data_IF_675476584225
#
_entry.id   IF_675476584225
#
_cell.length_a   1.000
_cell.length_b   1.000
_cell.length_c   1.000
_cell.angle_alpha   90.00
_cell.angle_beta   90.00
_cell.angle_gamma   90.00
#
_symmetry.space_group_name_H-M   'P 1'
#
loop_
_entity.id
_entity.type
_entity.pdbx_description
1 polymer ?
#
# COMPACT_ATOMS: atom_id res chain seq x y z
N UNK A 1 33.13 -8.33 -31.21
CA UNK A 1 32.85 -7.05 -31.42
C UNK A 1 32.02 -7.20 -29.60
N UNK A 2 32.19 -6.87 -28.37
CA UNK A 2 31.74 -6.95 -27.37
C UNK A 2 31.09 -5.47 -26.64
N UNK A 3 29.25 -5.54 -26.94
CA UNK A 3 28.52 -5.02 -26.57
C UNK A 3 28.88 -4.63 -25.27
N UNK A 4 29.41 -4.08 -23.94
CA UNK A 4 29.58 -3.49 -22.78
C UNK A 4 28.18 -2.98 -22.46
N UNK A 5 26.92 -3.50 -21.79
CA UNK A 5 26.02 -3.25 -20.94
C UNK A 5 26.40 -2.28 -20.10
N UNK A 6 26.51 -1.00 -20.26
CA UNK A 6 26.43 0.03 -18.92
C UNK A 6 25.41 -0.55 -18.02
N UNK A 7 25.26 -1.23 -16.77
CA UNK A 7 24.70 -1.02 -16.11
C UNK A 7 25.18 0.04 -15.39
N UNK A 8 24.01 1.42 -15.33
CA UNK A 8 24.30 2.30 -14.83
C UNK A 8 23.64 2.10 -13.07
N UNK A 9 24.29 2.18 -12.17
CA UNK A 9 23.50 2.36 -10.76
C UNK A 9 23.48 3.55 -10.48
N UNK A 10 22.38 4.64 -11.24
CA UNK A 10 21.28 5.74 -10.49
C UNK A 10 21.12 5.63 -9.15
N UNK A 11 21.86 5.88 -8.30
CA UNK A 11 20.98 6.55 -6.80
C UNK A 11 19.89 7.67 -7.76
N UNK A 12 19.00 6.97 -6.86
CA UNK A 12 17.67 8.45 -7.02
C UNK A 12 18.42 9.55 -6.53
N UNK A 13 18.94 10.82 -7.42
CA UNK A 13 19.43 11.98 -6.93
C UNK A 13 17.88 12.63 -7.47
N UNK A 14 16.75 12.97 -6.94
CA UNK A 14 15.89 14.10 -7.38
C UNK A 14 16.01 15.37 -6.91
N UNK A 15 17.04 16.13 -7.96
CA UNK A 15 17.72 17.69 -7.65
C UNK A 15 16.52 18.78 -8.37
N UNK A 16 15.55 19.05 -6.86
CA UNK A 16 14.94 20.18 -6.81
C UNK A 16 15.72 21.50 -6.97
N UNK A 17 15.76 22.16 -8.39
CA UNK A 17 16.38 23.21 -8.26
C UNK A 17 14.74 24.50 -8.35
N UNK A 18 14.84 24.97 -7.68
CA UNK A 18 14.04 25.84 -8.08
C UNK A 18 14.68 27.33 -7.37
N UNK A 19 14.83 28.30 -8.30
CA UNK A 19 15.34 29.49 -8.30
C UNK A 19 14.34 30.53 -7.52
N UNK A 20 14.51 31.32 -6.14
CA UNK A 20 13.65 32.06 -5.71
C UNK A 20 13.62 33.22 -6.44
N UNK A 21 12.68 33.92 -7.48
CA UNK A 21 12.39 34.69 -8.06
C UNK A 21 12.08 36.10 -7.27
N UNK A 22 12.81 37.05 -7.91
CA UNK A 22 12.87 37.98 -6.31
C UNK A 22 11.43 38.64 -6.87
N UNK A 23 10.26 39.01 -5.66
CA UNK A 23 9.22 40.48 -5.54
C UNK A 23 8.09 39.69 -5.42
N UNK A 24 7.18 39.49 -4.22
CA UNK A 24 6.01 39.31 -3.78
C UNK A 24 5.82 38.07 -2.90
N UNK A 25 4.88 37.51 -1.97
CA UNK A 25 4.72 36.57 -2.01
C UNK A 25 3.52 35.88 -2.80
N UNK A 26 4.01 35.50 -3.61
CA UNK A 26 3.30 34.43 -4.14
C UNK A 26 4.02 33.05 -4.09
N UNK A 27 2.65 32.12 -3.72
CA UNK A 27 2.71 30.57 -3.36
C UNK A 27 2.85 30.11 -5.03
N UNK A 28 4.22 30.57 -5.37
CA UNK A 28 4.85 29.86 -6.39
C UNK A 28 5.02 28.47 -6.46
N UNK A 29 4.13 27.58 -6.85
CA UNK A 29 4.58 26.25 -7.46
C UNK A 29 5.65 26.35 -7.78
N UNK A 30 6.70 25.66 -7.30
CA UNK A 30 8.08 25.36 -7.79
C UNK A 30 7.36 24.26 -8.60
N UNK A 31 8.17 24.36 -10.35
CA UNK A 31 8.30 23.66 -11.11
C UNK A 31 9.03 22.04 -9.90
N UNK A 32 8.09 20.82 -10.31
CA UNK A 32 8.60 19.89 -9.39
C UNK A 32 9.79 19.56 -11.06
N UNK A 33 10.95 19.22 -11.00
CA UNK A 33 11.63 18.57 -11.40
C UNK A 33 10.66 17.38 -11.94
N UNK A 34 10.78 16.96 -13.50
CA UNK A 34 10.21 16.08 -13.95
C UNK A 34 11.39 15.47 -13.80
N UNK A 35 11.38 14.66 -13.42
CA UNK A 35 12.06 13.32 -12.56
C UNK A 35 11.24 11.85 -13.02
N UNK A 36 11.70 11.48 -14.57
CA UNK A 36 11.50 10.53 -15.45
C UNK A 36 11.85 9.08 -14.61
N UNK A 37 11.96 9.54 -13.17
CA UNK A 37 12.36 8.14 -12.26
C UNK A 37 10.91 7.86 -12.07
N UNK A 38 10.51 7.25 -12.04
CA UNK A 38 9.03 5.92 -11.25
C UNK A 38 9.38 6.23 -10.02
N UNK A 39 7.71 6.26 -9.19
CA UNK A 39 7.88 6.32 -7.79
C UNK A 39 8.03 7.51 -6.68
N UNK A 40 8.89 8.89 -7.54
CA UNK A 40 8.68 9.66 -6.60
C UNK A 40 8.51 11.32 -7.52
N UNK A 41 7.72 11.70 -6.09
CA UNK A 41 7.50 13.60 -6.48
C UNK A 41 7.98 14.41 -6.09
N UNK A 42 8.45 15.41 -6.65
CA UNK A 42 8.85 16.00 -5.46
C UNK A 42 8.40 17.65 -5.67
N UNK A 43 8.72 18.52 -4.26
CA UNK A 43 7.79 19.82 -4.73
C UNK A 43 8.86 20.87 -3.40
N UNK A 44 8.71 21.99 -3.82
CA UNK A 44 9.12 22.91 -3.30
C UNK A 44 8.04 24.19 -2.97
N UNK A 45 8.21 24.76 -1.28
CA UNK A 45 6.99 25.37 -1.23
C UNK A 45 7.93 26.67 -0.24
N UNK A 46 7.08 27.35 -0.10
CA UNK A 46 7.60 28.55 0.52
C UNK A 46 6.22 29.32 1.58
N UNK A 47 6.17 29.24 3.28
CA UNK A 47 5.03 29.87 3.81
C UNK A 47 5.81 30.60 4.55
N UNK A 48 4.65 31.71 4.78
CA UNK A 48 4.92 32.67 6.04
C UNK A 48 4.50 31.98 7.75
N UNK A 49 5.56 32.53 8.69
CA UNK A 49 5.30 31.90 9.78
C UNK A 49 4.91 33.09 10.69
N UNK A 50 4.09 32.71 12.00
CA UNK A 50 3.94 33.35 12.85
C UNK A 50 4.90 34.68 13.08
N UNK A 51 6.07 34.41 13.06
CA UNK A 51 6.75 35.51 13.42
C UNK A 51 7.16 36.61 12.12
N UNK A 52 7.40 37.98 12.38
CA UNK A 52 7.63 38.86 11.09
C UNK A 52 8.98 38.87 10.42
N UNK A 53 8.76 38.85 9.36
CA UNK A 53 9.83 38.14 8.31
C UNK A 53 10.46 37.16 8.00
N UNK A 54 9.84 36.03 8.35
CA UNK A 54 10.67 34.64 8.61
C UNK A 54 9.41 34.18 8.07
N UNK A 55 9.96 33.36 6.80
CA UNK A 55 9.44 31.77 6.32
C UNK A 55 9.91 30.52 6.07
N UNK A 56 8.93 29.87 6.26
CA UNK A 56 9.67 28.44 5.89
C UNK A 56 9.77 28.22 4.43
N UNK A 57 10.72 27.43 4.18
CA UNK A 57 11.21 26.74 2.90
C UNK A 57 11.20 25.28 3.33
N UNK A 58 9.93 25.02 2.41
CA UNK A 58 9.75 23.33 2.50
C UNK A 58 10.42 22.38 1.30
N UNK A 59 10.98 21.80 1.58
CA UNK A 59 11.36 21.17 0.31
C UNK A 59 10.84 19.38 1.03
N UNK A 60 9.76 19.03 -0.27
CA UNK A 60 9.02 17.70 0.25
C UNK A 60 9.43 16.94 -1.09
N UNK A 61 9.83 15.06 -0.85
CA UNK A 61 9.38 13.95 -1.69
C UNK A 61 8.37 13.68 -0.98
N UNK A 62 7.77 12.91 -1.95
CA UNK A 62 6.43 11.97 -1.97
C UNK A 62 6.99 10.28 -2.73
N UNK A 63 7.02 9.37 -1.99
CA UNK A 63 6.99 7.98 -2.54
C UNK A 63 5.97 8.19 -3.49
N UNK A 64 6.15 7.49 -4.56
CA UNK A 64 4.61 7.07 -5.27
C UNK A 64 4.67 5.03 -5.21
N UNK A 65 3.75 4.40 -5.15
CA UNK A 65 3.59 3.53 -5.39
C UNK A 65 3.54 2.42 -6.88
N UNK A 66 4.35 1.89 -7.53
CA UNK A 66 4.12 0.94 -8.80
C UNK A 66 4.71 0.01 -8.39
N UNK A 67 3.72 -1.05 -9.57
CA UNK A 67 4.28 -2.21 -9.97
C UNK A 67 5.17 -2.91 -10.72
N UNK A 68 5.65 -3.60 -10.31
CA UNK A 68 7.04 -4.30 -10.88
C UNK A 68 6.61 -4.68 -12.30
N UNK A 69 5.46 -5.03 -12.81
CA UNK A 69 4.55 -5.92 -13.90
C UNK A 69 3.85 -5.41 -13.99
N UNK A 70 2.94 -5.75 -15.33
CA UNK A 70 1.51 -5.82 -15.05
C UNK A 70 1.33 -7.09 -14.35
N UNK A 71 0.17 -6.87 -12.95
CA UNK A 71 0.49 -8.22 -12.10
C UNK A 71 -1.45 -8.40 -11.96
N UNK A 72 -1.92 -9.40 -11.15
CA UNK A 72 -3.04 -9.72 -10.90
C UNK A 72 -2.85 -9.70 -9.21
N UNK A 73 -3.65 -9.57 -8.44
CA UNK A 73 -3.93 -9.45 -6.79
C UNK A 73 -5.08 -10.43 -6.79
N UNK A 74 -5.36 -11.89 -6.04
CA UNK A 74 -6.62 -12.16 -6.33
C UNK A 74 -6.79 -12.49 -4.93
N UNK A 75 -7.81 -11.81 -3.83
CA UNK A 75 -8.25 -12.24 -2.42
C UNK A 75 -8.85 -13.07 -2.70
N UNK A 76 -9.25 -13.87 -1.56
CA UNK A 76 -9.84 -15.09 -1.21
C UNK A 76 -10.85 -15.10 0.46
N UNK A 77 -11.63 -14.16 0.48
CA UNK A 77 -11.82 -13.92 2.17
C UNK A 77 -12.85 -15.13 2.76
N UNK A 78 -12.64 -15.41 3.43
CA UNK A 78 -13.29 -15.46 5.11
C UNK A 78 -14.89 -15.08 5.27
N UNK A 79 -15.85 -15.36 4.78
CA UNK A 79 -16.94 -14.71 5.35
C UNK A 79 -17.74 -15.51 6.43
N UNK A 80 -17.27 -16.28 6.76
CA UNK A 80 -18.36 -16.92 7.92
C UNK A 80 -18.37 -16.28 8.87
N UNK A 81 -19.59 -16.75 10.15
CA UNK A 81 -20.07 -15.98 10.87
C UNK A 81 -18.70 -16.04 12.39
N UNK A 82 -18.20 -17.30 12.09
CA UNK A 82 -16.87 -17.34 13.15
C UNK A 82 -15.98 -16.25 13.16
N UNK A 83 -15.23 -15.78 11.87
CA UNK A 83 -15.04 -14.45 11.78
C UNK A 83 -14.92 -13.23 12.62
N UNK A 84 -16.63 -13.41 12.43
CA UNK A 84 -17.13 -11.88 13.01
C UNK A 84 -17.01 -10.94 12.35
N UNK A 85 -18.42 -9.72 12.65
CA UNK A 85 -18.62 -8.73 12.13
C UNK A 85 -17.16 -7.80 11.80
N UNK A 86 -17.01 -7.30 13.29
CA UNK A 86 -15.65 -5.94 13.30
C UNK A 86 -14.57 -6.81 12.31
N UNK A 87 -13.99 -8.16 12.89
CA UNK A 87 -13.04 -8.51 12.41
C UNK A 87 -12.45 -8.42 10.73
N UNK A 88 -13.76 -8.97 10.11
CA UNK A 88 -14.16 -9.15 8.35
C UNK A 88 -14.36 -7.57 8.17
N UNK A 89 -14.41 -6.76 8.72
CA UNK A 89 -14.64 -5.17 8.37
C UNK A 89 -13.23 -4.80 8.52
N UNK A 90 -12.81 -4.96 9.78
CA UNK A 90 -11.01 -4.43 9.55
C UNK A 90 -10.22 -5.37 8.25
N UNK A 91 -10.50 -6.64 7.66
CA UNK A 91 -9.95 -7.19 6.48
C UNK A 91 -9.94 -7.07 5.49
N UNK A 92 -11.89 -6.44 5.41
CA UNK A 92 -12.15 -5.87 4.36
C UNK A 92 -11.60 -5.06 4.09
N UNK A 93 -11.42 -3.58 4.98
CA UNK A 93 -10.93 -1.97 4.98
C UNK A 93 -9.23 -2.65 4.91
N UNK A 94 -8.46 -3.15 5.15
CA UNK A 94 -7.05 -3.71 4.68
C UNK A 94 -7.17 -4.11 3.48
N UNK A 95 -7.75 -4.79 2.65
CA UNK A 95 -7.76 -5.29 1.19
C UNK A 95 -8.01 -4.32 0.35
N UNK A 96 -9.24 -3.56 1.04
CA UNK A 96 -9.64 -2.20 0.10
C UNK A 96 -8.82 -1.09 0.10
N UNK A 97 -8.01 -0.74 1.58
CA UNK A 97 -6.76 0.06 1.29
C UNK A 97 -6.01 -0.47 0.57
N UNK A 98 -5.23 -1.31 0.51
CA UNK A 98 -4.31 -1.96 -0.11
C UNK A 98 -4.76 -2.20 -1.70
N UNK A 99 -5.92 -2.99 -2.29
CA UNK A 99 -6.25 -2.80 -3.42
C UNK A 99 -6.56 -1.44 -4.47
N UNK A 100 -7.09 -0.64 -3.75
CA UNK A 100 -6.79 0.82 -4.03
C UNK A 100 -5.69 1.26 -4.20
N UNK A 101 -4.23 1.02 -3.65
CA UNK A 101 -3.30 1.74 -4.31
C UNK A 101 -2.44 0.71 -5.24
N UNK A 102 -3.16 -0.65 -5.46
CA UNK A 102 -2.17 -1.07 -5.93
C UNK A 102 -2.66 -0.97 -7.36
N UNK A 103 -4.08 -0.98 -7.43
CA UNK A 103 -5.00 -0.45 -8.55
C UNK A 103 -4.55 1.00 -9.47
N UNK A 104 -4.27 2.22 -8.30
CA UNK A 104 -3.84 3.71 -8.65
C UNK A 104 -2.05 3.15 -9.25
N UNK A 105 -1.35 2.26 -9.23
CA UNK A 105 -0.19 2.20 -9.59
C UNK A 105 -0.80 2.11 -11.39
N UNK A 106 -1.68 1.71 -11.91
CA UNK A 106 -2.18 1.61 -13.43
C UNK A 106 -1.77 0.17 -14.12
N UNK A 107 -0.80 -0.88 -13.07
CA UNK A 107 -0.46 -2.28 -13.73
C UNK A 107 -0.82 -3.13 -12.78
N UNK A 108 -1.79 -3.06 -11.72
CA UNK A 108 -2.57 -4.05 -11.25
C UNK A 108 -3.85 -4.09 -11.58
N UNK A 109 -4.14 -5.40 -11.85
CA UNK A 109 -6.14 -5.62 -11.48
C UNK A 109 -6.06 -6.08 -10.15
N UNK A 110 -7.31 -6.08 -9.61
CA UNK A 110 -7.48 -6.75 -8.57
C UNK A 110 -9.22 -7.52 -8.64
N UNK A 111 -8.82 -8.46 -7.97
CA UNK A 111 -10.37 -9.79 -8.03
C UNK A 111 -10.57 -9.87 -6.64
N UNK A 112 -11.32 -10.03 -6.25
CA UNK A 112 -12.18 -10.26 -4.68
C UNK A 112 -12.83 -11.24 -4.55
N UNK A 113 -13.18 -12.69 -4.27
CA UNK A 113 -13.98 -13.57 -3.91
C UNK A 113 -14.02 -13.89 -2.50
N UNK A 114 -15.37 -13.92 -2.24
CA UNK A 114 -15.90 -13.68 -0.59
C UNK A 114 -16.54 -15.69 -0.68
N UNK A 115 -16.17 -16.23 0.36
CA UNK A 115 -16.51 -17.58 0.82
C UNK A 115 -17.55 -17.60 1.98
N UNK A 116 -17.90 -18.42 2.17
CA UNK A 116 -18.90 -18.77 3.45
C UNK A 116 -19.34 -20.30 3.43
N UNK A 117 -20.33 -20.67 4.23
CA UNK A 117 -20.97 -22.33 4.18
C UNK A 117 -21.23 -22.32 2.76
N UNK A 118 -22.24 -23.34 2.29
CA UNK A 118 -22.94 -23.62 1.20
C UNK A 118 -24.01 -24.55 1.95
N UNK A 119 -25.32 -24.40 0.99
CA UNK A 119 -25.98 -25.14 1.27
C UNK A 119 -27.05 -23.79 2.18
N UNK A 120 -27.05 -22.63 1.38
CA UNK A 120 -28.37 -21.86 1.67
C UNK A 120 -29.27 -22.22 0.94
N UNK A 121 -30.58 -21.84 0.90
CA UNK A 121 -31.92 -21.77 0.41
C UNK A 121 -31.37 -21.50 -1.56
N UNK A 122 -32.17 -22.40 -2.34
CA UNK A 122 -31.57 -22.36 -3.78
C UNK A 122 -31.95 -21.35 -4.58
N UNK A 123 -31.91 -20.17 -3.81
CA UNK A 123 -32.06 -18.87 -5.04
C UNK A 123 -31.42 -17.83 -3.53
N UNK A 124 -30.64 -18.24 -2.75
CA UNK A 124 -29.52 -17.04 -1.90
C UNK A 124 -28.54 -17.22 -3.15
N UNK A 125 -28.04 -15.62 -2.84
CA UNK A 125 -26.34 -15.77 -3.98
C UNK A 125 -25.46 -16.46 -3.43
N UNK A 126 -25.72 -16.93 -2.61
CA UNK A 126 -24.45 -17.95 -1.69
C UNK A 126 -25.04 -19.72 -1.90
N UNK A 127 -25.86 -19.47 -2.93
CA UNK A 127 -25.95 -21.31 -2.82
C UNK A 127 -24.58 -22.23 -3.51
N UNK A 128 -23.80 -21.31 -3.97
CA UNK A 128 -22.35 -22.32 -4.34
C UNK A 128 -21.46 -22.18 -3.11
N UNK A 129 -21.60 -21.31 -2.14
CA UNK A 129 -20.64 -20.87 -0.93
C UNK A 129 -19.73 -20.13 -1.48
N UNK A 130 -19.82 -19.63 -2.16
CA UNK A 130 -18.97 -18.23 -2.89
C UNK A 130 -19.20 -17.29 -3.69
N UNK A 131 -19.18 -16.07 -3.56
CA UNK A 131 -19.49 -14.97 -4.92
C UNK A 131 -17.53 -13.97 -5.25
N UNK A 132 -18.11 -13.78 -6.24
CA UNK A 132 -17.05 -13.39 -7.25
C UNK A 132 -17.52 -11.45 -7.05
N UNK A 133 -17.21 -11.28 -5.52
CA UNK A 133 -17.44 -9.77 -6.03
C UNK A 133 -17.21 -8.64 -6.82
N UNK A 134 -15.61 -8.86 -6.80
CA UNK A 134 -14.69 -7.93 -7.85
C UNK A 134 -13.87 -9.16 -8.64
N UNK A 135 -14.11 -8.77 -10.01
CA UNK A 135 -13.34 -9.45 -10.99
C UNK A 135 -12.54 -8.91 -11.71
N UNK A 136 -10.94 -9.00 -12.02
CA UNK A 136 -10.20 -7.89 -13.07
C UNK A 136 -10.66 -6.97 -13.30
N UNK A 137 -10.99 -5.67 -11.57
CA UNK A 137 -10.85 -4.69 -11.65
C UNK A 137 -9.90 -3.65 -11.86
N UNK A 138 -9.66 -2.63 -12.29
CA UNK A 138 -8.73 -1.54 -11.96
C UNK A 138 -9.41 -0.27 -11.40
N UNK A 139 -10.59 -0.25 -11.25
CA UNK A 139 -11.58 0.63 -10.44
C UNK A 139 -11.57 0.55 -9.35
N UNK A 140 -10.81 1.43 -8.24
CA UNK A 140 -10.84 1.07 -6.65
C UNK A 140 -12.14 1.31 -6.09
N UNK A 141 -13.35 2.05 -6.84
CA UNK A 141 -14.64 2.21 -6.56
C UNK A 141 -15.34 0.86 -6.80
N UNK A 142 -14.72 -0.43 -7.50
CA UNK A 142 -15.35 -1.99 -6.71
C UNK A 142 -15.26 -2.09 -5.84
N UNK A 143 -13.92 -2.04 -5.56
CA UNK A 143 -13.86 -2.59 -4.19
C UNK A 143 -14.85 -2.39 -2.67
N UNK A 144 -15.72 -1.12 -2.72
CA UNK A 144 -16.46 -0.98 -1.88
C UNK A 144 -17.50 -2.16 -1.92
N UNK A 145 -17.57 -2.93 -2.72
CA UNK A 145 -18.52 -3.78 -2.74
C UNK A 145 -18.35 -5.27 -2.26
N UNK A 146 -17.36 -5.22 -1.18
CA UNK A 146 -16.66 -6.53 -0.14
C UNK A 146 -17.13 -5.79 0.99
N UNK A 147 -17.48 -4.70 1.41
CA UNK A 147 -18.54 -4.41 2.34
C UNK A 147 -19.34 -4.77 2.51
N UNK A 148 -19.62 -5.98 3.41
CA UNK A 148 -20.94 -6.83 3.50
C UNK A 148 -20.95 -7.67 4.56
N UNK A 149 -22.26 -7.71 5.16
CA UNK A 149 -22.44 -8.63 6.59
C UNK A 149 -21.36 -9.67 6.35
N UNK A 150 -21.23 -10.53 7.45
CA UNK A 150 -20.99 -11.84 7.59
C UNK A 150 -21.95 -12.51 7.40
N UNK A 151 -21.57 -13.94 7.32
CA UNK A 151 -22.65 -15.23 7.47
C UNK A 151 -23.23 -15.06 8.60
N UNK A 152 -24.51 -14.74 9.08
CA UNK A 152 -25.14 -14.96 10.21
C UNK A 152 -26.77 -14.97 9.67
N UNK A 153 -27.55 -15.51 10.83
CA UNK A 153 -29.01 -16.37 10.08
C UNK A 153 -29.80 -15.73 9.48
N UNK A 154 -29.50 -15.08 8.34
CA UNK A 154 -31.07 -14.56 8.07
C UNK A 154 -30.11 -12.49 8.06
N UNK A 155 -29.22 -12.26 6.84
CA UNK A 155 -28.83 -10.44 6.46
C UNK A 155 -29.55 -10.22 5.30
N UNK A 156 -30.37 -9.23 5.16
CA UNK A 156 -30.71 -8.74 3.81
C UNK A 156 -29.98 -7.54 3.42
N UNK A 157 -28.72 -7.17 2.61
CA UNK A 157 -28.21 -6.26 2.43
C UNK A 157 -28.38 -5.48 1.38
N UNK A 158 -29.06 -3.91 0.79
CA UNK A 158 -29.18 -3.66 -0.32
C UNK A 158 -30.19 -4.64 -1.21
N UNK A 159 -30.83 -5.03 -0.07
CA UNK A 159 -32.10 -6.02 -1.04
C UNK A 159 -31.88 -7.36 -1.61
N UNK A 160 -29.96 -7.52 -1.23
CA UNK A 160 -29.95 -8.97 -1.58
C UNK A 160 -30.10 -9.85 -0.20
N UNK A 161 -30.80 -11.14 -0.20
CA UNK A 161 -30.24 -11.96 0.90
C UNK A 161 -29.04 -12.53 1.17
N UNK A 162 -28.33 -12.40 1.80
CA UNK A 162 -27.41 -13.64 2.51
C UNK A 162 -27.67 -14.61 3.68
N UNK A 163 -28.16 -15.59 2.96
CA UNK A 163 -28.87 -16.34 3.86
C UNK A 163 -27.66 -16.89 5.17
N UNK A 164 -28.70 -18.33 5.85
CA UNK A 164 -28.37 -19.01 6.78
C UNK A 164 -27.23 -19.94 6.51
N UNK A 165 -25.70 -19.44 5.88
CA UNK A 165 -24.72 -20.52 5.31
C UNK A 165 -23.63 -20.53 6.90
N UNK A 166 -24.21 -21.68 7.58
CA UNK A 166 -23.20 -21.99 8.64
C UNK A 166 -22.07 -22.63 7.70
N UNK A 167 -20.89 -22.71 8.18
CA UNK A 167 -19.74 -23.49 8.19
C UNK A 167 -18.97 -22.93 7.19
N UNK A 168 -17.33 -23.06 7.32
CA UNK A 168 -16.61 -22.96 6.31
C UNK A 168 -16.30 -24.07 5.22
N UNK A 169 -16.38 -23.33 4.31
CA UNK A 169 -16.19 -23.89 2.93
C UNK A 169 -14.92 -23.73 1.97
N UNK A 170 -14.35 -24.59 2.32
CA UNK A 170 -13.20 -23.55 1.45
C UNK A 170 -12.93 -24.47 0.27
N UNK A 171 -12.99 -25.52 -0.38
CA UNK A 171 -13.83 -26.59 -1.19
C UNK A 171 -14.55 -24.93 -2.38
N UNK A 172 -15.46 -24.53 -1.81
CA UNK A 172 -15.99 -23.02 -2.48
C UNK A 172 -14.94 -21.82 -3.18
N UNK A 173 -14.64 -21.76 -1.89
CA UNK A 173 -13.31 -20.99 -2.15
C UNK A 173 -12.22 -21.13 -3.03
N UNK A 174 -11.93 -22.27 -3.91
CA UNK A 174 -11.46 -22.64 -4.49
C UNK A 174 -12.04 -22.70 -6.02
N UNK A 175 -13.70 -22.98 -5.19
CA UNK A 175 -13.96 -22.51 -6.61
C UNK A 175 -14.23 -21.52 -7.38
N UNK A 176 -14.59 -20.33 -6.64
CA UNK A 176 -14.63 -19.12 -6.96
C UNK A 176 -13.41 -18.40 -7.41
N UNK A 177 -12.01 -18.79 -7.18
CA UNK A 177 -11.12 -18.77 -7.40
C UNK A 177 -10.76 -19.18 -8.82
N UNK A 178 -11.13 -20.46 -8.92
CA UNK A 178 -10.99 -21.07 -10.60
C UNK A 178 -11.57 -20.00 -11.38
N UNK A 179 -13.13 -19.67 -10.81
CA UNK A 179 -13.94 -18.86 -11.77
C UNK A 179 -12.89 -17.90 -12.24
N UNK A 180 -12.84 -16.87 -11.36
CA UNK A 180 -11.56 -15.74 -11.56
C UNK A 180 -10.60 -15.91 -12.42
N UNK A 181 -9.27 -17.43 -12.38
CA UNK A 181 -8.46 -17.40 -13.09
C UNK A 181 -8.81 -18.11 -14.58
N UNK A 182 -10.10 -18.61 -14.66
CA UNK A 182 -10.51 -19.12 -16.03
C UNK A 182 -10.39 -17.87 -17.29
N UNK A 183 -10.11 -16.79 -16.82
CA UNK A 183 -9.90 -15.81 -17.99
C UNK A 183 -9.16 -14.80 -17.21
N UNK A 184 -8.03 -15.03 -16.53
CA UNK A 184 -6.57 -14.42 -16.68
C UNK A 184 -5.42 -15.12 -16.91
N UNK A 185 -4.73 -14.53 -17.25
CA UNK A 185 -3.76 -14.14 -18.02
C UNK A 185 -2.47 -13.98 -17.35
N UNK A 186 -2.55 -13.00 -16.56
CA UNK A 186 -1.32 -12.29 -15.77
C UNK A 186 -0.56 -13.10 -14.70
N UNK A 187 0.34 -12.87 -14.27
CA UNK A 187 1.03 -13.48 -13.27
C UNK A 187 0.36 -13.03 -12.20
N UNK A 188 0.29 -13.84 -11.10
CA UNK A 188 -0.98 -13.82 -10.02
C UNK A 188 -0.85 -14.02 -8.90
N UNK A 189 -0.61 -13.21 -7.75
CA UNK A 189 -0.80 -13.42 -6.62
C UNK A 189 -1.96 -13.72 -5.54
N UNK A 190 -1.72 -14.96 -4.84
CA UNK A 190 -3.16 -15.27 -4.19
C UNK A 190 -3.45 -15.00 -2.77
N UNK A 191 -3.92 -14.20 -1.99
CA UNK A 191 -4.29 -14.50 -0.83
C UNK A 191 -5.48 -14.51 -0.52
N UNK A 192 -5.21 -15.29 0.76
CA UNK A 192 -6.24 -16.67 1.36
C UNK A 192 -6.84 -16.45 2.58
N UNK A 193 -7.51 -16.04 3.04
CA UNK A 193 -7.85 -15.79 4.58
C UNK A 193 -9.21 -16.93 5.02
N UNK A 194 -8.68 -17.36 6.45
CA UNK A 194 -9.63 -17.86 6.72
C UNK A 194 -8.98 -18.14 8.47
N UNK A 195 -10.46 -18.00 9.17
CA UNK A 195 -10.00 -17.97 10.86
C UNK A 195 -10.11 -19.57 11.42
N UNK A 196 -10.35 -20.88 10.59
CA UNK A 196 -10.77 -21.49 10.86
C UNK A 196 -10.25 -22.57 10.03
N UNK A 197 -10.67 -24.07 10.31
CA UNK A 197 -10.85 -25.32 9.41
C UNK A 197 -12.12 -25.16 8.87
N UNK A 198 -12.47 -26.05 7.58
CA UNK A 198 -13.22 -26.27 6.45
C UNK A 198 -13.88 -27.60 7.46
N UNK A 199 -15.35 -26.79 7.18
CA UNK A 199 -15.99 -28.25 8.37
C UNK A 199 -17.57 -28.35 7.50
N UNK A 200 -17.47 -27.12 5.74
CA UNK A 200 -18.72 -28.39 4.90
C UNK A 200 -18.13 -27.88 3.66
N UNK A 201 -19.50 -28.24 2.97
CA UNK A 201 -19.44 -28.02 1.71
C UNK A 201 -20.83 -27.80 0.72
N UNK A 202 -20.89 -27.50 -0.49
CA UNK A 202 -22.57 -27.44 -0.95
C UNK A 202 -22.65 -28.63 -1.22
N UNK A 203 -24.09 -28.96 -0.04
CA UNK A 203 -24.91 -29.83 -0.18
C UNK A 203 -25.35 -30.80 0.51
N UNK A 204 -23.63 -30.44 1.94
CA UNK A 204 -23.18 -31.58 3.21
C UNK A 204 -24.66 -31.45 4.03
N UNK A 205 -24.79 -32.43 4.51
CA UNK A 205 -25.75 -32.38 5.61
C UNK A 205 -24.59 -32.45 6.99
N UNK A 206 -24.89 -31.74 7.48
CA UNK A 206 -24.21 -30.62 8.63
C UNK A 206 -22.85 -31.18 8.79
N UNK A 207 -21.88 -30.88 9.92
CA UNK A 207 -20.67 -30.63 9.41
C UNK A 207 -19.44 -31.79 9.81
N UNK A 208 -19.08 -31.96 8.46
CA UNK A 208 -18.06 -32.94 8.33
C UNK A 208 -16.35 -32.50 8.33
N UNK A 209 -15.59 -32.27 9.44
CA UNK A 209 -14.38 -31.43 9.35
C UNK A 209 -13.31 -32.05 7.87
N UNK A 210 -13.07 -33.57 8.14
CA UNK A 210 -12.82 -34.30 7.94
C UNK A 210 -12.59 -34.70 6.29
N UNK A 211 -13.86 -34.95 6.05
CA UNK A 211 -14.32 -34.59 5.01
C UNK A 211 -14.42 -33.33 4.05
N UNK A 212 -14.66 -32.70 4.68
CA UNK A 212 -14.81 -31.11 4.12
C UNK A 212 -13.28 -30.45 3.38
N UNK A 213 -12.09 -31.11 4.45
CA UNK A 213 -10.75 -30.68 4.71
C UNK A 213 -10.29 -31.64 3.27
N UNK A 214 -10.80 -33.06 3.10
CA UNK A 214 -9.98 -33.70 2.09
C UNK A 214 -10.75 -33.19 0.70
N UNK A 215 -11.98 -32.72 0.21
CA UNK A 215 -12.87 -32.11 -0.57
C UNK A 215 -11.58 -30.74 -0.91
N UNK A 216 -11.74 -29.98 -0.15
CA UNK A 216 -11.07 -28.81 -0.07
C UNK A 216 -9.14 -29.14 -0.75
N UNK A 217 -9.15 -30.12 -0.03
CA UNK A 217 -7.41 -30.18 -0.41
C UNK A 217 -7.46 -30.52 -1.87
N UNK A 218 -8.13 -31.09 -2.08
CA UNK A 218 -8.90 -31.91 -3.52
C UNK A 218 -8.75 -31.11 -4.93
N UNK A 219 -9.63 -29.85 -4.25
CA UNK A 219 -10.27 -29.03 -4.92
C UNK A 219 -9.19 -27.80 -5.26
N UNK A 220 -8.21 -27.38 -4.04
CA UNK A 220 -7.29 -26.58 -4.16
C UNK A 220 -5.99 -27.55 -5.28
N UNK A 221 -5.41 -29.15 -5.16
CA UNK A 221 -4.90 -29.00 -6.18
C UNK A 221 -5.19 -29.23 -7.21
N UNK A 222 -6.78 -29.47 -7.73
CA UNK A 222 -7.04 -29.14 -9.28
C UNK A 222 -6.94 -27.80 -9.76
N UNK A 223 -7.03 -26.77 -8.66
CA UNK A 223 -6.70 -25.03 -9.00
C UNK A 223 -5.24 -24.97 -9.55
N UNK A 224 -4.35 -25.50 -8.27
CA UNK A 224 -2.83 -25.50 -8.80
C UNK A 224 -2.14 -25.84 -10.18
N UNK A 225 -2.65 -27.27 -10.22
CA UNK A 225 -2.68 -28.04 -11.69
C UNK A 225 -3.45 -27.11 -12.60
N UNK A 226 -4.37 -26.55 -12.70
CA UNK A 226 -4.93 -25.66 -13.81
C UNK A 226 -4.37 -23.98 -14.03
N UNK A 227 -4.06 -23.41 -12.61
CA UNK A 227 -3.34 -22.21 -12.55
C UNK A 227 -2.07 -22.51 -12.22
N UNK A 228 -1.39 -23.30 -11.76
CA UNK A 228 0.02 -23.10 -11.33
C UNK A 228 0.86 -22.25 -11.70
N UNK A 229 1.08 -22.24 -13.11
CA UNK A 229 2.05 -21.74 -14.57
C UNK A 229 1.42 -19.86 -13.79
N UNK A 230 0.39 -19.77 -13.79
CA UNK A 230 0.24 -18.03 -13.04
C UNK A 230 0.47 -17.56 -12.25
N UNK A 231 0.21 -18.57 -10.91
CA UNK A 231 0.77 -18.16 -9.43
C UNK A 231 2.07 -17.89 -9.03
N UNK A 232 2.09 -16.86 -8.97
CA UNK A 232 3.82 -16.42 -8.37
C UNK A 232 3.86 -16.84 -7.00
N UNK A 233 3.00 -16.57 -6.04
CA UNK A 233 2.62 -16.81 -4.55
C UNK A 233 1.56 -17.02 -3.99
N UNK A 234 1.35 -18.06 -3.09
CA UNK A 234 0.10 -18.46 -2.59
C UNK A 234 0.07 -18.21 -1.17
N UNK A 235 -0.68 -17.36 -0.29
CA UNK A 235 -0.13 -16.78 0.63
C UNK A 235 -1.22 -17.00 1.27
N UNK A 236 -1.23 -17.84 2.58
CA UNK A 236 -2.66 -18.00 3.30
C UNK A 236 -2.65 -16.73 4.85
N UNK A 237 -3.47 -16.88 4.85
CA UNK A 237 -3.29 -15.75 5.88
C UNK A 237 -4.34 -16.29 6.76
N UNK A 238 -4.39 -16.90 8.41
CA UNK A 238 -4.57 -17.31 9.30
C UNK A 238 -4.94 -15.90 10.66
N UNK A 239 -6.16 -16.39 10.65
CA UNK A 239 -6.66 -15.42 11.81
C UNK A 239 -6.53 -16.07 13.10
N UNK A 240 -5.62 -16.26 14.07
CA UNK A 240 -5.15 -16.97 14.83
C UNK A 240 -6.21 -16.26 16.60
N UNK A 241 -6.72 -17.38 16.67
CA UNK A 241 -7.86 -16.78 18.07
C UNK A 241 -7.26 -17.54 18.93
N UNK A 242 -7.27 -17.54 20.58
CA UNK A 242 -7.47 -18.28 21.67
C UNK A 242 -8.02 -20.07 21.26
N UNK A 243 -7.16 -20.82 21.39
CA UNK A 243 -7.19 -22.48 20.59
C UNK A 243 -8.15 -22.92 19.57
N UNK A 244 -7.90 -22.05 18.51
CA UNK A 244 -7.81 -22.25 16.87
C UNK A 244 -6.55 -23.35 16.56
N UNK A 245 -6.69 -23.80 16.07
CA UNK A 245 -5.77 -25.07 15.21
C UNK A 245 -5.76 -24.53 13.59
N UNK A 246 -4.93 -23.77 13.65
CA UNK A 246 -4.65 -23.24 11.83
C UNK A 246 -3.55 -24.27 11.14
N UNK A 247 -3.24 -25.46 11.57
CA UNK A 247 -2.51 -26.76 10.94
C UNK A 247 -3.32 -26.93 9.26
N UNK A 248 -4.34 -27.09 9.82
CA UNK A 248 -4.62 -27.42 8.23
C UNK A 248 -4.97 -26.64 7.15
N UNK A 249 -4.88 -25.22 7.11
CA UNK A 249 -4.77 -24.08 6.36
C UNK A 249 -3.00 -24.07 5.89
N UNK A 250 -2.06 -23.77 6.86
CA UNK A 250 -0.92 -24.23 6.92
C UNK A 250 -0.12 -25.70 6.04
N UNK A 251 -0.72 -26.92 5.95
CA UNK A 251 -0.79 -27.70 5.95
C UNK A 251 -0.99 -28.19 4.24
N UNK A 252 -2.51 -27.24 3.90
CA UNK A 252 -2.90 -27.32 2.30
C UNK A 252 -1.91 -26.43 1.20
N UNK A 253 -1.69 -24.72 1.99
CA UNK A 253 -0.70 -24.06 1.38
C UNK A 253 0.20 -25.12 0.99
N UNK A 254 0.85 -25.68 2.15
CA UNK A 254 2.80 -26.28 2.08
C UNK A 254 2.30 -27.51 0.63
N UNK A 255 0.75 -28.36 0.98
CA UNK A 255 1.17 -29.57 0.35
C UNK A 255 1.10 -29.60 -1.47
N UNK A 256 0.05 -28.26 -1.33
CA UNK A 256 -0.60 -27.84 -2.83
C UNK A 256 0.35 -26.57 -3.65
N UNK A 257 0.88 -25.30 -2.82
CA UNK A 257 1.47 -24.74 -4.01
C UNK A 257 3.18 -24.73 -3.23
N UNK A 258 3.73 -25.67 -2.47
CA UNK A 258 4.97 -26.14 -2.20
C UNK A 258 5.73 -25.08 -2.08
N UNK A 259 7.05 -24.87 -3.25
CA UNK A 259 7.76 -23.44 -2.82
C UNK A 259 6.68 -22.00 -2.94
N UNK A 260 6.22 -22.32 -3.63
CA UNK A 260 4.69 -20.72 -4.24
C UNK A 260 3.87 -20.08 -2.49
N UNK A 261 4.75 -21.45 -1.32
CA UNK A 261 3.01 -21.48 -0.34
C UNK A 261 4.06 -20.17 0.51
N UNK A 262 3.28 -19.67 1.23
CA UNK A 262 3.51 -18.81 2.36
C UNK A 262 2.57 -18.35 3.45
N UNK A 263 3.03 -18.76 4.46
CA UNK A 263 1.68 -18.64 5.83
C UNK A 263 1.86 -17.84 6.43
N UNK A 264 1.31 -17.18 6.85
CA UNK A 264 1.03 -16.22 7.96
C UNK A 264 0.05 -15.78 9.13
N UNK A 265 0.67 -15.74 10.15
CA UNK A 265 -0.93 -15.76 11.58
C UNK A 265 -0.64 -14.59 11.96
N UNK A 266 -1.64 -13.95 11.55
CA UNK A 266 -2.17 -12.76 12.53
C UNK A 266 -3.25 -13.06 13.71
N UNK A 267 -3.34 -11.88 14.84
CA UNK A 267 -3.80 -12.07 16.13
C UNK A 267 -5.05 -11.42 16.03
N UNK A 268 -5.21 -10.16 15.30
CA UNK A 268 -6.01 -9.29 15.13
C UNK A 268 -5.73 -8.79 13.37
N UNK A 269 -7.39 -8.06 13.69
CA UNK A 269 -7.65 -7.34 12.51
C UNK A 269 -6.55 -6.25 12.10
N UNK A 270 -6.04 -5.62 13.32
CA UNK A 270 -5.02 -4.44 12.90
C UNK A 270 -3.60 -5.23 11.99
N UNK A 271 -3.20 -6.29 13.17
CA UNK A 271 -2.19 -7.01 12.50
C UNK A 271 -2.32 -7.31 10.88
N UNK A 272 -3.53 -7.94 10.40
CA UNK A 272 -3.60 -8.54 9.29
C UNK A 272 -3.16 -7.31 8.09
N UNK A 273 -3.87 -6.17 8.81
CA UNK A 273 -3.34 -4.67 7.70
C UNK A 273 -1.70 -5.05 7.64
N UNK A 274 -0.99 -4.77 8.55
CA UNK A 274 0.37 -4.70 8.64
C UNK A 274 1.18 -5.52 8.04
N UNK A 275 0.55 -7.17 8.30
CA UNK A 275 1.19 -8.18 7.79
C UNK A 275 0.74 -8.12 6.07
N UNK A 276 -0.50 -7.63 5.48
CA UNK A 276 -0.92 -7.72 4.04
C UNK A 276 -0.03 -6.16 3.59
N UNK A 277 0.16 -5.04 4.02
CA UNK A 277 1.33 -4.26 3.45
C UNK A 277 2.67 -4.53 3.06
N UNK A 278 2.88 -5.30 4.62
CA UNK A 278 3.91 -5.73 4.49
C UNK A 278 4.78 -6.89 3.06
N UNK A 279 3.81 -7.71 2.84
CA UNK A 279 4.00 -8.83 2.35
C UNK A 279 3.53 -8.34 0.77
N UNK A 280 2.68 -7.48 1.03
CA UNK A 280 2.16 -7.11 -0.93
C UNK A 280 3.33 -6.36 -1.17
N UNK A 281 3.40 -5.25 -0.47
CA UNK A 281 4.75 -4.21 -1.02
C UNK A 281 5.80 -5.14 -1.45
N UNK A 282 6.05 -6.47 -0.86
CA UNK A 282 7.80 -6.72 -1.19
C UNK A 282 7.54 -7.68 -2.49
N UNK A 283 6.19 -8.21 -2.55
CA UNK A 283 6.45 -9.38 -3.89
C UNK A 283 5.65 -8.21 -5.14
N UNK A 284 4.32 -7.54 -4.94
CA UNK A 284 4.27 -6.75 -6.16
C UNK A 284 4.76 -5.74 -6.50
N UNK A 285 4.63 -4.63 -5.40
CA UNK A 285 5.33 -3.72 -5.61
C UNK A 285 6.99 -3.28 -5.06
N UNK A 286 7.99 -2.87 -6.68
CA UNK A 286 9.09 -2.17 -6.24
C UNK A 286 8.55 -0.77 -5.21
N UNK A 287 8.12 -1.00 -4.30
CA UNK A 287 6.96 -0.15 -3.87
C UNK A 287 8.24 1.20 -3.81
N UNK A 288 7.79 2.25 -4.10
CA UNK A 288 8.10 3.76 -3.93
C UNK A 288 9.36 3.80 -3.07
N UNK A 289 10.52 2.72 -2.90
CA UNK A 289 11.47 2.06 -1.84
C UNK A 289 12.80 3.09 -2.59
N UNK A 290 12.43 4.91 -2.91
CA UNK A 290 14.19 5.51 -3.16
C UNK A 290 14.36 5.64 -2.22
N UNK A 291 15.49 4.40 -2.57
CA UNK A 291 16.83 4.54 -1.60
C UNK A 291 17.43 5.78 -1.66
N UNK A 292 18.31 6.12 -0.82
CA UNK A 292 18.82 7.38 -0.89
C UNK A 292 18.72 8.64 -1.24
N UNK A 293 16.77 9.33 -1.09
CA UNK A 293 16.29 10.09 -1.49
C UNK A 293 17.46 11.22 -0.87
N UNK A 294 17.70 12.62 -1.82
CA UNK A 294 18.84 13.64 -1.39
C UNK A 294 17.46 14.67 -2.10
N UNK A 295 17.26 15.40 -1.11
CA UNK A 295 16.28 17.34 -1.29
C UNK A 295 17.71 17.90 -0.80
N UNK A 296 17.65 18.71 -2.23
CA UNK A 296 18.89 19.65 -2.02
C UNK A 296 17.63 20.88 -3.07
N UNK A 297 18.42 22.36 -1.72
CA UNK A 297 18.38 23.55 -2.28
C UNK A 297 19.62 24.59 -2.50
N UNK A 298 19.23 25.51 -3.28
CA UNK A 298 20.28 26.59 -3.46
C UNK A 298 19.61 28.41 -2.72
N UNK A 299 20.19 28.10 -1.71
CA UNK A 299 19.70 29.63 -0.72
C UNK A 299 20.05 30.68 -1.62
N UNK A 300 19.35 31.22 -2.03
CA UNK A 300 19.51 32.90 -2.55
C UNK A 300 20.14 33.78 -1.73
N UNK A 301 20.95 34.76 -1.89
CA UNK A 301 21.51 35.57 -1.85
C UNK A 301 20.72 36.34 -0.76
N UNK A 302 19.16 36.52 -1.37
CA UNK A 302 18.50 37.19 -0.72
C UNK A 302 17.46 36.74 0.86
N UNK A 303 18.17 35.61 0.94
CA UNK A 303 17.57 35.17 2.41
C UNK A 303 18.95 34.57 3.14
N UNK A 304 18.52 34.93 4.29
CA UNK A 304 19.15 33.99 5.49
C UNK A 304 18.94 33.00 6.20
N UNK A 305 19.41 32.25 6.92
CA UNK A 305 18.62 31.19 7.96
C UNK A 305 19.07 32.11 9.47
N UNK A 306 17.29 31.50 10.07
CA UNK A 306 17.18 32.24 10.94
C UNK A 306 17.66 31.36 12.02
N UNK A 307 18.46 30.66 12.10
CA UNK A 307 19.20 30.10 13.35
C UNK A 307 20.26 28.92 12.06
N UNK A 308 21.94 28.97 13.05
CA UNK A 308 22.77 27.95 12.05
C UNK A 308 22.99 26.69 13.60
N UNK A 309 23.19 25.51 13.32
CA UNK A 309 23.77 25.03 14.51
C UNK A 309 24.80 24.58 15.20
N UNK A 310 25.59 23.97 16.06
CA UNK A 310 27.45 23.51 16.19
C UNK A 310 28.02 24.05 15.46
N UNK A 311 27.57 23.69 13.98
CA UNK A 311 28.50 23.77 12.32
C UNK A 311 28.89 24.44 11.59
N UNK A 312 27.82 25.82 12.08
CA UNK A 312 27.74 26.70 11.19
C UNK A 312 26.88 26.38 10.10
N UNK A 313 25.67 25.14 9.69
CA UNK A 313 25.00 24.86 8.93
C UNK A 313 23.68 25.12 9.25
N UNK A 314 22.59 25.85 8.23
CA UNK A 314 21.55 26.28 8.33
C UNK A 314 20.50 25.44 9.47
N UNK A 315 20.03 25.91 10.36
CA UNK A 315 18.66 25.23 11.33
C UNK A 315 18.07 24.85 9.97
N UNK A 316 17.43 23.11 10.33
CA UNK A 316 16.28 23.06 9.87
C UNK A 316 15.35 21.55 10.64
N UNK A 317 14.27 21.43 9.94
CA UNK A 317 13.60 20.22 10.77
C UNK A 317 13.60 18.92 9.83
N UNK A 318 13.69 17.43 9.71
CA UNK A 318 13.21 16.54 8.95
C UNK A 318 12.36 15.90 9.56
N UNK A 319 10.98 15.83 8.55
CA UNK A 319 9.95 14.76 9.50
C UNK A 319 9.59 14.22 7.87
N UNK A 320 8.71 13.05 8.62
CA UNK A 320 8.29 12.21 7.47
C UNK A 320 6.13 11.56 7.96
N UNK A 321 5.88 11.89 7.34
CA UNK A 321 4.21 11.62 7.15
C UNK A 321 3.75 10.54 6.07
N UNK A 322 2.65 9.90 6.64
CA UNK A 322 2.02 9.09 5.72
C UNK A 322 0.74 9.19 5.11
N UNK A 323 0.32 9.14 4.12
CA UNK A 323 -1.45 9.80 3.66
C UNK A 323 -1.29 11.05 3.87
N UNK A 324 -0.76 12.16 4.62
CA UNK A 324 -0.47 13.50 4.56
C UNK A 324 -1.21 13.63 6.29
N UNK A 325 -0.79 12.24 6.91
CA UNK A 325 -0.66 12.09 8.40
C UNK A 325 -0.20 12.98 9.33
N UNK A 326 0.14 13.13 10.87
CA UNK A 326 1.11 13.46 11.41
C UNK A 326 2.39 13.61 11.13
N UNK A 327 2.83 13.95 11.09
CA UNK A 327 4.66 14.05 10.69
C UNK A 327 5.67 13.69 11.80
N UNK A 328 6.14 12.28 11.25
CA UNK A 328 7.59 12.27 12.48
C UNK A 328 8.74 12.69 12.31
N UNK A 329 9.54 13.50 13.46
CA UNK A 329 10.39 13.66 13.51
C UNK A 329 11.64 12.85 13.31
N UNK A 330 12.31 12.82 12.30
CA UNK A 330 13.49 12.15 11.91
C UNK A 330 14.93 12.65 12.33
N UNK A 331 15.63 12.04 12.53
CA UNK A 331 16.96 12.30 13.58
C UNK A 331 18.45 12.11 12.69
N UNK A 332 19.02 13.24 12.69
CA UNK A 332 20.39 13.10 11.84
C UNK A 332 21.42 12.68 12.62
N UNK A 333 22.36 11.54 11.41
CA UNK A 333 23.14 10.31 11.67
C UNK A 333 22.34 8.83 11.93
N UNK A 334 21.00 8.90 12.18
CA UNK A 334 19.95 7.98 12.14
C UNK A 334 19.16 7.88 11.25
N UNK A 335 18.49 8.65 10.54
CA UNK A 335 17.56 8.52 9.51
C UNK A 335 17.94 9.68 8.18
N UNK A 336 19.05 10.33 8.39
CA UNK A 336 19.37 11.38 7.53
C UNK A 336 20.82 11.98 7.95
N UNK A 337 21.59 12.09 6.10
CA UNK A 337 22.61 12.70 6.63
C UNK A 337 22.47 14.35 5.87
N UNK A 338 22.89 15.73 6.36
CA UNK A 338 22.81 16.52 6.39
C UNK A 338 24.36 17.39 5.70
N UNK A 339 24.10 17.90 4.67
CA UNK A 339 25.16 18.44 4.44
C UNK A 339 25.00 20.15 3.95
N UNK A 340 25.98 20.81 4.02
CA UNK A 340 25.73 22.60 3.54
C UNK A 340 27.13 23.08 2.94
N UNK A 341 27.20 23.25 1.93
CA UNK A 341 28.19 23.67 1.34
C UNK A 341 27.91 25.19 -0.01
N UNK A 342 28.54 25.88 -0.13
CA UNK A 342 28.20 27.13 -0.89
C UNK A 342 26.94 27.41 -0.95
N UNK A 343 26.51 27.72 0.03
CA UNK A 343 24.79 27.75 0.54
C UNK A 343 23.86 26.86 0.10
N UNK A 344 24.72 25.77 -0.93
CA UNK A 344 23.75 24.45 -0.91
C UNK A 344 23.73 23.92 0.53
N UNK A 345 21.86 23.36 0.70
CA UNK A 345 21.41 22.72 1.46
C UNK A 345 21.22 21.08 0.88
N UNK A 346 21.84 20.38 1.37
CA UNK A 346 21.46 18.60 0.53
C UNK A 346 21.23 18.11 1.95
N UNK A 347 20.04 17.39 1.56
CA UNK A 347 19.42 16.40 3.22
C UNK A 347 19.18 14.90 2.39
N UNK A 348 20.15 13.97 2.56
CA UNK A 348 20.23 12.76 2.03
C UNK A 348 19.25 11.74 3.45
N UNK A 349 18.21 11.02 2.85
CA UNK A 349 17.68 9.65 3.58
C UNK A 349 18.54 8.68 3.57
N UNK A 350 18.40 7.68 4.93
CA UNK A 350 19.47 6.86 4.81
C UNK A 350 18.30 5.55 5.02
N UNK A 351 16.90 6.06 5.28
CA UNK A 351 16.20 4.94 5.30
C UNK A 351 15.24 5.00 3.35
N UNK A 352 14.50 3.95 3.40
CA UNK A 352 13.84 4.02 1.86
C UNK A 352 12.67 4.92 2.44
N UNK A 353 12.29 5.95 1.72
CA UNK A 353 10.67 6.36 1.52
C UNK A 353 9.79 5.42 0.71
N UNK A 354 9.25 5.04 1.50
CA UNK A 354 7.75 4.04 1.19
C UNK A 354 6.80 5.05 0.60
N UNK A 355 6.04 4.57 -0.34
CA UNK A 355 4.81 4.55 -1.06
C UNK A 355 4.25 5.86 -0.04
N UNK A 356 3.21 6.31 -0.82
CA UNK A 356 2.18 7.48 0.39
C UNK A 356 3.09 8.18 1.85
N UNK A 357 4.53 8.16 1.70
CA UNK A 357 5.34 8.87 2.76
C UNK A 357 6.02 9.92 1.89
N UNK A 358 5.84 10.88 2.95
CA UNK A 358 5.89 12.51 1.99
C UNK A 358 7.34 12.70 3.31
N UNK A 359 8.83 12.50 2.88
CA UNK A 359 9.49 13.23 3.90
C UNK A 359 9.39 14.82 3.25
N UNK A 360 9.80 16.00 4.44
CA UNK A 360 9.71 17.34 4.14
C UNK A 360 11.11 18.17 5.16
N UNK A 361 11.64 18.79 4.02
CA UNK A 361 12.80 19.89 4.71
C UNK A 361 12.45 20.84 5.31
N UNK A 362 12.43 21.07 6.22
CA UNK A 362 11.82 23.01 6.89
C UNK A 362 13.00 23.57 6.97
N UNK A 363 12.96 24.75 6.15
CA UNK A 363 14.31 25.51 6.62
C UNK A 363 13.68 26.99 7.04
N UNK A 364 13.60 27.57 7.93
CA UNK A 364 13.36 28.57 8.69
C UNK A 364 14.53 29.75 7.61
N UNK A 365 13.73 31.23 7.20
CA UNK A 365 14.48 31.70 6.43
C UNK A 365 13.97 33.10 6.94
N UNK A 366 14.82 34.42 6.54
CA UNK A 366 14.54 35.70 6.77
C UNK A 366 15.12 36.45 5.66
N UNK A 367 14.53 37.46 4.95
CA UNK A 367 15.02 37.96 4.13
C UNK A 367 16.85 38.62 4.46
N UNK A 368 17.22 39.24 3.41
CA UNK A 368 18.83 39.91 3.62
C UNK A 368 18.16 41.39 3.41
N UNK A 369 18.96 41.98 4.30
CA UNK A 369 18.89 43.78 3.44
C UNK A 369 18.70 43.99 2.31
N UNK A 370 19.58 43.25 1.34
CA UNK A 370 19.78 43.69 -0.31
C UNK A 370 18.17 43.02 -0.71
N UNK A 371 17.58 42.11 -0.17
CA UNK A 371 16.16 41.96 -0.71
C UNK A 371 15.16 43.49 -0.26
N UNK A 372 15.14 43.97 1.17
CA UNK A 372 14.74 44.88 1.28
C UNK A 372 14.88 46.31 1.02
N UNK A 373 16.09 46.24 0.30
CA UNK A 373 16.72 47.44 -0.40
C UNK A 373 15.60 47.21 -2.11
N UNK A 374 15.61 46.29 -2.61
CA UNK A 374 15.25 46.11 -3.89
C UNK A 374 13.49 46.40 -4.12
N UNK A 375 13.17 45.98 -2.54
CA UNK A 375 10.91 46.39 -2.38
C UNK A 375 10.98 47.24 -2.36
N UNK A 376 11.91 48.52 -1.69
CA UNK A 376 11.97 49.70 -1.41
C UNK A 376 12.17 50.71 -2.79
N UNK A 377 13.17 50.27 -3.41
CA UNK A 377 12.93 50.93 -5.35
C UNK A 377 12.04 50.84 -5.91
N UNK A 378 11.23 49.60 -6.00
CA UNK A 378 10.25 49.61 -6.71
C UNK A 378 8.74 50.27 -6.33
N UNK A 379 9.06 50.73 -4.95
CA UNK A 379 7.27 51.36 -4.53
C UNK A 379 7.52 52.58 -4.35
N UNK A 380 8.69 53.45 -5.22
CA UNK A 380 9.06 54.49 -5.54
C UNK A 380 8.76 54.77 -7.51
N UNK A 381 8.81 53.83 -8.01
CA UNK A 381 8.59 53.85 -9.31
C UNK A 381 7.04 53.55 -9.98
N UNK A 382 6.36 53.96 -9.11
CA UNK A 382 4.61 53.59 -9.08
C UNK A 382 3.98 55.29 -8.57
#
# INVERSE_FOLDING_TARGET
>A
MKQRKWLSRMAATAAAMATLLTGGVVAGTALAADTDEPGLTASKTVTATDKPNVFDVNLSATGRDYAKNREHALFVLDRTGSVGQAEYDEIANAVRSLGRRLMATGQVQVSVVLFAGGAGEENSVWYDGYENMVTHSTNPADLDRIMVPVSTTTTTHNGVFYGSEYGTNWEAAFDGASNVMAHEQLPTDVFFFSDGHPNTWAGADGYKEEEAYSRALSRAREFAASYGDHIQNFTSIGLQRDGQDLSKLEHLSKDVFGAKAKTEFSSTGDQVSEDLESNVENELMTGGFAKGVTLTDQLSGNVKPVSTDTKGRPGLSVGVSTDGGKATTLVEGKDYEYTYANNRISVRLLNQLKGSQTVTVTIPVKPTDKAVSYTHLRAHET
#
